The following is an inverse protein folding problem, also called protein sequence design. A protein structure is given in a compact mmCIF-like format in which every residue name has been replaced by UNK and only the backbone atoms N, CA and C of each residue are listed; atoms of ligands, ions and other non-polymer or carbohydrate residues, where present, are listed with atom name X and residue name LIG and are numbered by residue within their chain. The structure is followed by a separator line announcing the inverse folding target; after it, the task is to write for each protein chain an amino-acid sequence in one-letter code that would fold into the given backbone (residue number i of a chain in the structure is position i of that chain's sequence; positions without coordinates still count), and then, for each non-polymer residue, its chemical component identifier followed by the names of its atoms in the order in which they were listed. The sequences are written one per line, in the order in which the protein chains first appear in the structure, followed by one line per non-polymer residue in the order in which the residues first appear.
data_IF_706590459733
#
_entry.id   IF_706590459733
#
_cell.length_a   1.000
_cell.length_b   1.000
_cell.length_c   1.000
_cell.angle_alpha   90.00
_cell.angle_beta   90.00
_cell.angle_gamma   90.00
#
_symmetry.space_group_name_H-M   'P 1'
#
loop_
_entity.id
_entity.type
_entity.pdbx_description
1 polymer ?
#
# COMPACT_ATOMS: atom_id res chain seq x y z
N UNK A 1 -19.86 5.01 11.16
CA UNK A 1 -19.33 4.30 12.39
C UNK A 1 -18.40 3.15 12.27
N UNK A 2 -17.93 2.12 11.03
CA UNK A 2 -17.43 1.03 11.61
C UNK A 2 -16.41 1.20 10.72
N UNK A 3 -15.85 2.51 9.69
CA UNK A 3 -15.04 2.68 9.22
C UNK A 3 -14.23 3.64 10.19
N UNK A 4 -14.41 4.52 10.81
CA UNK A 4 -14.20 5.23 11.91
C UNK A 4 -13.62 4.41 13.25
N UNK A 5 -14.00 3.25 13.30
CA UNK A 5 -13.28 2.15 14.25
C UNK A 5 -12.30 1.80 13.68
N UNK A 6 -12.47 0.66 12.61
CA UNK A 6 -11.33 0.13 11.48
C UNK A 6 -10.03 1.38 11.81
N UNK A 7 -10.34 2.50 11.13
CA UNK A 7 -9.07 3.50 11.04
C UNK A 7 -8.34 3.50 12.23
N UNK A 8 -9.16 3.73 13.74
CA UNK A 8 -8.91 3.81 14.57
C UNK A 8 -8.13 2.38 15.29
N UNK A 9 -8.26 1.64 15.10
CA UNK A 9 -7.97 -0.06 15.50
C UNK A 9 -6.14 0.16 14.38
N UNK A 10 -6.34 0.42 13.45
CA UNK A 10 -5.21 0.49 12.59
C UNK A 10 -4.21 1.45 13.18
N UNK A 11 -4.43 2.46 13.83
CA UNK A 11 -3.55 3.67 13.99
C UNK A 11 -3.24 2.92 15.23
N UNK A 12 -4.03 2.50 16.08
CA UNK A 12 -3.67 1.80 17.66
C UNK A 12 -2.46 0.88 17.05
N UNK A 13 -2.95 -0.28 16.00
CA UNK A 13 -1.78 -1.33 15.79
C UNK A 13 -0.61 -1.04 15.10
N UNK A 14 -0.72 0.08 14.55
CA UNK A 14 0.35 0.69 13.42
C UNK A 14 1.50 1.49 15.02
N UNK A 15 0.85 1.47 16.18
CA UNK A 15 1.91 2.28 17.17
C UNK A 15 1.89 4.08 16.61
N UNK A 16 0.98 4.79 16.26
CA UNK A 16 0.88 5.72 15.36
C UNK A 16 0.01 6.75 16.60
N UNK A 17 0.63 7.32 17.39
CA UNK A 17 -0.21 8.27 18.28
C UNK A 17 0.50 9.59 18.29
N UNK A 18 1.78 9.52 18.76
CA UNK A 18 2.43 10.85 19.01
C UNK A 18 2.88 12.04 18.09
N UNK A 19 3.80 11.47 16.89
CA UNK A 19 4.37 11.68 16.14
C UNK A 19 4.35 12.42 14.95
N UNK A 20 3.04 12.60 15.02
CA UNK A 20 2.09 13.27 13.70
C UNK A 20 2.18 11.19 12.35
N UNK A 21 1.01 11.29 11.75
CA UNK A 21 0.75 10.25 10.84
C UNK A 21 1.64 10.79 9.63
N UNK A 22 2.58 9.85 9.07
CA UNK A 22 3.60 10.13 7.67
C UNK A 22 3.11 9.01 7.20
N UNK A 23 3.48 9.11 5.44
CA UNK A 23 3.20 7.85 4.54
C UNK A 23 3.62 6.49 4.90
N UNK A 24 3.15 5.85 5.18
CA UNK A 24 3.42 4.43 5.10
C UNK A 24 3.78 4.09 6.36
N UNK A 25 3.55 4.70 7.47
CA UNK A 25 3.97 4.72 8.88
C UNK A 25 2.35 4.11 9.90
N UNK A 26 1.24 4.51 8.82
CA UNK A 26 0.00 3.01 9.52
C UNK A 26 -0.14 2.12 8.96
N UNK A 27 0.77 1.21 7.89
CA UNK A 27 0.84 -0.22 7.75
C UNK A 27 2.00 -0.46 8.80
N UNK A 28 1.55 -2.02 9.41
CA UNK A 28 2.88 -2.95 9.27
C UNK A 28 3.65 -3.61 7.82
N UNK A 29 4.74 -3.89 8.31
CA UNK A 29 5.66 -4.31 7.10
C UNK A 29 6.03 -5.68 8.18
N UNK A 30 6.26 -6.92 7.11
CA UNK A 30 6.55 -8.13 7.41
C UNK A 30 7.43 -8.25 8.68
N UNK A 31 7.34 -8.80 10.37
CA UNK A 31 7.93 -9.23 11.08
C UNK A 31 9.24 -9.64 10.96
N UNK A 32 9.40 -10.68 10.01
CA UNK A 32 10.38 -11.64 9.77
C UNK A 32 11.09 -11.33 8.44
N UNK A 33 10.57 -10.14 8.04
CA UNK A 33 11.64 -9.71 6.93
C UNK A 33 12.80 -9.22 7.74
N UNK A 34 14.16 -8.99 6.79
CA UNK A 34 15.16 -8.39 7.75
C UNK A 34 14.65 -6.65 7.10
N UNK A 35 14.77 -6.08 8.39
CA UNK A 35 14.61 -4.74 8.64
C UNK A 35 15.72 -3.91 9.72
N UNK A 36 16.40 -3.27 9.15
CA UNK A 36 17.57 -2.47 9.49
C UNK A 36 17.08 -1.24 10.28
N UNK A 37 17.77 -1.47 12.06
CA UNK A 37 17.39 -0.41 12.88
C UNK A 37 15.72 -1.04 13.62
N UNK A 38 15.64 -1.87 13.16
CA UNK A 38 13.98 -2.45 13.85
C UNK A 38 14.58 -4.01 14.32
N UNK A 39 15.05 -4.83 13.23
CA UNK A 39 14.78 -6.17 13.62
C UNK A 39 16.29 -6.79 13.53
N UNK A 40 17.37 -5.97 12.73
CA UNK A 40 18.66 -6.59 12.15
C UNK A 40 19.34 -5.77 13.79
N UNK A 41 20.58 -6.48 13.69
CA UNK A 41 21.76 -5.92 14.82
C UNK A 41 22.74 -4.65 14.25
N UNK A 42 23.02 -3.90 15.13
CA UNK A 42 23.89 -2.80 14.28
C UNK A 42 24.69 -3.13 13.17
N UNK A 43 25.61 -4.55 13.55
CA UNK A 43 26.78 -4.84 12.65
C UNK A 43 26.28 -5.88 12.01
N UNK A 44 24.83 -5.69 11.67
CA UNK A 44 24.30 -7.38 10.37
C UNK A 44 25.38 -7.52 9.07
N UNK A 45 25.28 -6.01 8.42
CA UNK A 45 26.14 -6.73 7.95
C UNK A 45 27.85 -7.44 7.36
N UNK A 46 28.04 -6.90 8.60
CA UNK A 46 29.61 -8.10 9.16
C UNK A 46 29.01 -9.34 9.28
N UNK A 47 27.94 -9.62 10.20
CA UNK A 47 27.58 -10.65 10.98
C UNK A 47 26.84 -11.90 9.65
N UNK A 48 25.82 -11.26 9.04
CA UNK A 48 25.22 -12.46 8.17
C UNK A 48 25.72 -11.78 6.43
N UNK A 49 25.65 -13.03 5.53
CA UNK A 49 25.64 -12.97 4.59
C UNK A 49 24.54 -12.31 3.13
N UNK A 50 25.17 -11.21 2.59
CA UNK A 50 23.92 -10.82 1.70
C UNK A 50 22.82 -11.73 1.38
N UNK A 51 23.01 -12.69 0.94
CA UNK A 51 21.85 -13.64 0.60
C UNK A 51 20.81 -14.56 2.12
N UNK A 52 21.44 -13.77 3.28
CA UNK A 52 20.20 -14.01 4.51
C UNK A 52 19.71 -12.76 4.71
N UNK A 53 20.20 -11.62 4.61
CA UNK A 53 19.24 -10.53 4.78
C UNK A 53 18.91 -9.94 3.32
N UNK A 54 18.92 -10.45 2.27
CA UNK A 54 18.36 -10.39 1.02
C UNK A 54 16.60 -10.52 1.08
N UNK A 55 15.90 -9.06 0.89
CA UNK A 55 14.65 -9.00 0.77
C UNK A 55 13.98 -9.39 -0.74
N UNK A 56 13.06 -10.36 -0.95
CA UNK A 56 12.54 -10.56 -1.86
C UNK A 56 11.27 -10.05 -1.77
N UNK A 57 10.99 -9.63 -3.27
CA UNK A 57 9.75 -9.11 -3.06
C UNK A 57 8.57 -9.94 -4.44
N UNK A 58 7.63 -9.87 -4.42
CA UNK A 58 6.69 -10.15 -5.48
C UNK A 58 5.57 -8.81 -5.63
N UNK A 59 5.43 -8.67 -6.95
CA UNK A 59 4.60 -7.54 -7.41
C UNK A 59 3.11 -8.36 -8.45
N UNK A 60 2.23 -8.16 -7.73
CA UNK A 60 1.40 -8.83 -8.45
C UNK A 60 -0.02 -7.80 -8.77
N UNK A 61 -0.97 -8.00 -9.47
CA UNK A 61 -2.29 -6.99 -9.59
C UNK A 61 -3.41 -7.43 -10.08
N UNK A 62 -4.65 -7.32 -9.56
CA UNK A 62 -5.87 -7.68 -9.04
C UNK A 62 -6.40 -7.18 -10.29
N UNK A 63 -6.89 -7.62 -11.61
CA UNK A 63 -7.58 -6.48 -12.60
C UNK A 63 -9.05 -6.92 -12.22
N UNK A 64 -9.76 -7.14 -11.56
CA UNK A 64 -11.41 -7.52 -11.52
C UNK A 64 -11.65 -6.48 -9.65
N UNK A 65 -10.43 -5.88 -8.98
CA UNK A 65 -10.51 -4.92 -7.96
C UNK A 65 -11.39 -3.75 -8.55
N UNK A 66 -12.65 -4.09 -8.69
CA UNK A 66 -13.10 -2.82 -9.46
C UNK A 66 -14.22 -1.74 -8.47
N UNK A 67 -13.51 -0.82 -8.16
CA UNK A 67 -14.29 1.03 -7.71
C UNK A 67 -14.95 1.42 -8.51
N UNK A 68 -16.41 1.93 -8.06
CA UNK A 68 -17.08 2.98 -8.95
C UNK A 68 -17.01 4.02 -8.39
N UNK A 69 -17.22 5.33 -8.97
CA UNK A 69 -17.54 6.28 -8.53
C UNK A 69 -18.49 6.85 -7.85
N UNK A 70 -17.91 7.31 -6.52
CA UNK A 70 -19.13 7.86 -5.69
C UNK A 70 -20.28 8.50 -6.06
N UNK A 71 -21.34 8.75 -5.45
CA UNK A 71 -22.74 9.10 -6.35
C UNK A 71 -22.39 10.91 -6.18
N UNK A 72 -21.72 11.07 -4.75
CA UNK A 72 -21.66 12.54 -4.68
C UNK A 72 -19.94 12.29 -4.10
N UNK A 73 -19.42 13.00 -5.28
CA UNK A 73 -17.87 12.51 -4.53
C UNK A 73 -17.27 13.30 -3.62
N UNK A 74 -17.85 14.48 -2.98
CA UNK A 74 -17.59 15.24 -1.45
C UNK A 74 -17.79 14.20 -0.32
N UNK A 75 -18.92 13.16 -0.47
CA UNK A 75 -18.44 12.93 0.58
C UNK A 75 -17.31 11.59 0.88
N UNK A 76 -16.75 11.30 -0.39
CA UNK A 76 -15.31 10.48 -0.23
C UNK A 76 -14.17 10.93 0.09
N UNK A 77 -14.21 10.94 1.50
CA UNK A 77 -13.57 11.29 2.24
C UNK A 77 -12.44 10.03 2.44
N UNK A 78 -11.01 10.07 2.43
CA UNK A 78 -10.32 8.84 2.74
C UNK A 78 -9.39 9.40 4.01
N UNK A 79 -9.56 8.18 4.76
CA UNK A 79 -8.80 7.85 6.29
C UNK A 79 -7.40 8.33 6.27
N UNK A 80 -6.90 7.44 5.14
CA UNK A 80 -5.60 6.45 5.01
C UNK A 80 -4.85 6.85 4.34
N UNK A 81 -5.10 8.20 3.18
CA UNK A 81 -4.62 8.30 1.54
C UNK A 81 -3.33 8.36 2.09
N UNK A 82 -2.72 7.19 1.28
CA UNK A 82 -1.12 7.25 1.72
C UNK A 82 -0.26 7.12 2.82
N UNK A 83 -1.26 6.67 3.82
CA UNK A 83 -0.94 6.35 5.18
C UNK A 83 -0.79 5.18 5.68
N UNK A 84 -1.06 4.48 4.55
CA UNK A 84 -0.93 3.14 5.13
C UNK A 84 -0.26 2.40 3.74
N UNK A 85 -1.20 1.32 3.13
CA UNK A 85 -0.65 0.24 2.46
C UNK A 85 -0.59 1.28 0.86
N UNK A 86 -1.55 1.96 0.87
CA UNK A 86 -1.80 2.71 -0.74
C UNK A 86 -1.00 3.88 -0.59
N UNK A 87 0.00 3.86 -2.23
CA UNK A 87 0.58 5.47 -2.73
C UNK A 87 -0.45 6.49 -2.13
N UNK A 88 -0.60 7.66 -2.01
CA UNK A 88 -1.46 9.12 -1.88
C UNK A 88 -2.05 9.11 -3.22
N UNK A 89 -2.73 8.90 -3.31
CA UNK A 89 -4.42 9.33 -4.61
C UNK A 89 -4.21 10.99 -5.07
N UNK A 90 -2.46 10.47 -5.89
CA UNK A 90 -2.67 12.01 -6.80
C UNK A 90 -3.20 12.11 -7.71
N UNK A 91 -4.34 12.89 -7.28
CA UNK A 91 -4.85 13.76 -8.80
C UNK A 91 -3.92 14.40 -9.58
N UNK A 92 -4.22 13.70 -10.68
CA UNK A 92 -3.53 14.10 -11.47
C UNK A 92 -2.06 13.92 -12.49
N UNK A 93 -1.97 12.54 -12.80
CA UNK A 93 -0.92 12.23 -13.80
C UNK A 93 -1.44 12.00 -15.66
N UNK A 94 -1.87 12.81 -16.26
CA UNK A 94 -2.14 12.33 -16.97
C UNK A 94 -1.72 11.53 -18.79
N UNK A 95 -0.35 11.03 -18.22
CA UNK A 95 0.39 10.32 -19.30
C UNK A 95 0.83 8.69 -19.16
N UNK A 96 0.26 8.45 -17.68
CA UNK A 96 0.48 7.14 -17.31
C UNK A 96 -0.66 5.81 -17.41
N UNK A 97 -1.18 5.46 -18.82
CA UNK A 97 -1.93 4.65 -19.11
C UNK A 97 -2.44 3.88 -20.62
N UNK A 98 -1.12 3.35 -21.31
CA UNK A 98 -1.19 2.62 -22.77
C UNK A 98 -2.60 2.08 -22.98
N UNK A 99 -2.94 1.97 -23.70
CA UNK A 99 -4.85 1.69 -23.89
C UNK A 99 -4.87 0.51 -24.67
N UNK A 100 -5.52 -0.24 -23.69
CA UNK A 100 -6.75 -1.45 -24.00
C UNK A 100 -7.89 -1.47 -23.38
N UNK A 101 -8.84 -1.08 -22.42
CA UNK A 101 -9.93 -1.20 -22.17
C UNK A 101 -10.64 -0.16 -22.08
N UNK A 102 -10.82 0.71 -22.99
CA UNK A 102 -11.23 1.93 -22.65
C UNK A 102 -13.00 1.77 -22.13
N UNK A 103 -13.93 0.62 -22.05
CA UNK A 103 -15.21 0.77 -22.50
C UNK A 103 -16.34 0.34 -21.13
N UNK A 104 -15.86 0.74 -20.05
CA UNK A 104 -16.52 0.48 -18.53
C UNK A 104 -16.86 1.96 -18.41
N UNK A 105 -17.74 2.23 -18.31
CA UNK A 105 -18.69 3.52 -17.93
C UNK A 105 -18.51 3.26 -16.18
N UNK A 106 -18.60 4.56 -15.85
CA UNK A 106 -18.99 4.91 -14.25
C UNK A 106 -17.73 3.87 -13.25
N UNK A 107 -16.48 3.41 -13.82
CA UNK A 107 -15.70 2.77 -12.72
C UNK A 107 -14.76 3.85 -12.34
N UNK A 108 -13.90 4.35 -11.49
CA UNK A 108 -12.58 5.43 -10.49
C UNK A 108 -11.39 4.15 -10.91
N UNK A 109 -11.66 2.79 -10.46
CA UNK A 109 -10.16 1.64 -10.05
C UNK A 109 -11.17 0.67 -11.12
N UNK A 110 -9.99 0.39 -11.98
CA UNK A 110 -9.96 -1.25 -12.79
C UNK A 110 -9.67 -2.05 -11.90
N UNK A 111 -8.62 -2.10 -10.96
CA UNK A 111 -7.59 -3.17 -10.80
C UNK A 111 -7.04 -2.72 -9.45
N UNK A 112 -5.87 -3.19 -8.53
CA UNK A 112 -5.37 -2.60 -7.20
C UNK A 112 -4.08 -3.49 -8.05
N UNK A 113 -2.92 -3.18 -8.17
CA UNK A 113 -1.66 -3.34 -8.35
C UNK A 113 -0.84 -3.49 -6.96
N UNK A 114 0.04 -4.41 -6.00
CA UNK A 114 0.76 -4.05 -4.88
C UNK A 114 1.75 -5.22 -4.76
N UNK A 115 2.65 -4.67 -4.16
CA UNK A 115 4.42 -5.30 -3.59
C UNK A 115 3.76 -6.02 -2.18
N UNK A 116 4.91 -7.55 -2.03
CA UNK A 116 4.68 -8.13 -0.89
C UNK A 116 6.00 -8.92 -1.08
N UNK A 117 5.74 -9.01 0.33
CA UNK A 117 7.60 -9.96 0.56
C UNK A 117 7.37 -11.40 0.00
N UNK A 118 8.21 -11.77 -0.41
CA UNK A 118 7.74 -13.10 -1.21
C UNK A 118 7.89 -14.28 -0.08
N UNK A 119 8.63 -13.91 0.91
CA UNK A 119 9.04 -15.30 2.41
C UNK A 119 7.40 -15.33 2.73
N UNK A 120 6.89 -14.25 3.01
CA UNK A 120 5.81 -14.39 3.89
C UNK A 120 4.22 -13.68 3.69
N UNK A 121 4.31 -12.97 2.20
CA UNK A 121 3.80 -12.22 1.49
C UNK A 121 2.91 -11.28 2.10
N UNK A 122 3.45 -10.48 3.43
CA UNK A 122 2.62 -9.37 3.75
C UNK A 122 3.00 -7.76 2.77
N UNK A 123 2.18 -7.20 2.81
CA UNK A 123 1.98 -6.06 1.36
C UNK A 123 3.82 -5.10 2.61
N UNK A 124 4.20 -4.68 1.32
CA UNK A 124 4.95 -3.64 1.21
C UNK A 124 4.40 -2.10 1.55
N UNK A 125 4.83 -1.42 2.70
CA UNK A 125 3.65 -0.31 3.00
C UNK A 125 4.16 0.85 2.07
N UNK A 126 3.01 1.10 1.50
CA UNK A 126 3.38 2.24 0.51
C UNK A 126 3.22 2.37 -0.95
N UNK A 127 3.35 1.03 -0.74
CA UNK A 127 3.79 -0.11 -2.39
C UNK A 127 2.85 -0.39 -3.60
N UNK A 128 1.02 0.10 -2.75
CA UNK A 128 -0.01 -0.50 -3.61
C UNK A 128 -0.87 0.61 -4.22
N UNK A 129 -1.34 0.28 -5.51
CA UNK A 129 -1.78 1.48 -6.28
C UNK A 129 -3.03 1.26 -6.98
N UNK A 130 -3.87 2.73 -7.56
CA UNK A 130 -4.44 1.67 -8.33
C UNK A 130 -4.75 1.83 -9.42
N UNK A 131 -4.89 0.67 -10.41
CA UNK A 131 -5.48 0.97 -11.80
C UNK A 131 -6.10 1.82 -12.37
N UNK A 132 -5.95 2.87 -13.28
CA UNK A 132 -7.28 3.12 -13.81
C UNK A 132 -7.64 2.42 -15.32
N UNK A 133 -6.71 1.97 -15.77
CA UNK A 133 -7.09 1.04 -17.10
C UNK A 133 -6.46 -0.01 -16.34
N UNK A 134 -6.95 -1.34 -16.84
CA UNK A 134 -6.60 -2.61 -16.73
C UNK A 134 -5.34 -3.05 -17.82
N UNK A 135 -4.80 -3.79 -18.07
CA UNK A 135 -3.88 -4.26 -18.83
C UNK A 135 -5.32 -4.57 -19.98
#
# INVERSE_FOLDING_TARGET
ITHLWWYLELLQRSGVGHDGLKSGKQSLFCPACPQPGVNLPEDWEHLYHKWLVQLQYVVDGIFSAQHMKMKIPEDNVSLSDGLAYMVESTCQNPWAVNAANASRKNLRVTGIGATACARDGCFVPHSMVDFQKGE
#
